data_IF_504968669054
#
_entry.id   IF_504968669054
#
_cell.length_a   1.000
_cell.length_b   1.000
_cell.length_c   1.000
_cell.angle_alpha   90.00
_cell.angle_beta   90.00
_cell.angle_gamma   90.00
#
_symmetry.space_group_name_H-M   'P 1'
#
loop_
_entity.id
_entity.type
_entity.pdbx_description
1 polymer ?
#
# COMPACT_ATOMS: atom_id res chain seq x y z
N UNK A 1 24.37 22.11 18.23
CA UNK A 1 24.47 23.72 17.29
C UNK A 1 24.84 23.00 15.73
N UNK A 2 25.39 22.13 15.73
CA UNK A 2 24.61 21.28 14.01
C UNK A 2 23.93 21.98 13.10
N UNK A 3 22.88 21.45 13.79
CA UNK A 3 21.24 21.48 13.32
C UNK A 3 20.92 22.89 13.07
N UNK A 4 20.85 23.46 13.73
CA UNK A 4 20.63 25.33 13.71
C UNK A 4 21.62 25.55 12.45
N UNK A 5 22.83 25.42 11.80
CA UNK A 5 23.87 25.66 11.26
C UNK A 5 23.04 25.43 9.85
N UNK A 6 22.58 24.21 9.98
CA UNK A 6 22.01 23.38 8.77
C UNK A 6 20.81 24.11 8.20
N UNK A 7 20.11 24.34 9.33
CA UNK A 7 18.48 25.28 8.57
C UNK A 7 18.91 26.69 8.55
N UNK A 8 19.65 27.35 9.32
CA UNK A 8 20.21 28.49 8.97
C UNK A 8 20.53 28.62 6.98
N UNK A 9 21.39 27.50 6.60
CA UNK A 9 22.38 27.42 5.45
C UNK A 9 21.34 27.57 4.56
N UNK A 10 19.88 26.45 4.55
CA UNK A 10 18.72 26.45 3.59
C UNK A 10 18.09 27.48 4.02
N UNK A 11 17.69 28.31 4.98
CA UNK A 11 16.72 29.68 4.87
C UNK A 11 17.72 30.20 4.43
N UNK A 12 19.07 30.41 4.27
CA UNK A 12 19.73 31.37 3.68
C UNK A 12 20.08 31.24 2.18
N UNK A 13 19.88 29.67 1.91
CA UNK A 13 19.66 29.56 0.23
C UNK A 13 18.35 30.26 -0.51
N UNK A 14 17.65 29.77 -0.09
CA UNK A 14 16.11 30.31 -0.41
C UNK A 14 15.13 31.42 0.30
N UNK A 15 15.45 32.47 1.17
CA UNK A 15 15.17 33.52 1.24
C UNK A 15 13.59 33.04 1.96
N UNK A 16 13.98 32.73 3.22
CA UNK A 16 13.08 31.97 4.06
C UNK A 16 11.72 32.11 3.96
N UNK A 17 11.02 32.84 2.91
CA UNK A 17 9.53 32.16 2.27
C UNK A 17 9.42 31.11 1.50
N UNK A 18 10.36 31.23 0.57
CA UNK A 18 10.54 30.04 -0.33
C UNK A 18 10.44 28.42 0.33
N UNK A 19 11.31 27.92 1.27
CA UNK A 19 11.52 27.05 1.70
C UNK A 19 10.58 26.13 1.98
N UNK A 20 9.98 27.47 3.23
CA UNK A 20 8.43 26.56 3.53
C UNK A 20 7.18 26.45 2.47
N UNK A 21 7.16 27.37 1.60
CA UNK A 21 6.13 26.92 1.13
C UNK A 21 6.61 25.68 -0.24
N UNK A 22 7.96 25.42 -0.62
CA UNK A 22 8.64 24.07 -1.01
C UNK A 22 7.84 23.21 -0.49
N UNK A 23 8.63 23.09 1.09
CA UNK A 23 8.58 21.85 2.07
C UNK A 23 6.56 21.60 2.44
N UNK A 24 5.98 22.74 1.90
CA UNK A 24 4.98 22.14 1.63
C UNK A 24 4.16 21.71 0.29
N UNK A 25 4.73 22.33 -0.20
CA UNK A 25 4.45 21.33 -2.05
C UNK A 25 4.93 20.29 -2.32
N UNK A 26 6.44 19.94 -1.37
CA UNK A 26 6.68 18.29 -1.34
C UNK A 26 5.85 17.17 -0.43
N UNK A 27 5.49 17.83 0.30
CA UNK A 27 4.37 17.05 1.27
C UNK A 27 2.91 16.78 0.18
N UNK A 28 2.49 17.57 -0.29
CA UNK A 28 1.33 17.26 -1.12
C UNK A 28 1.83 16.93 -2.00
N UNK A 29 2.63 16.85 -2.47
CA UNK A 29 3.11 16.17 -4.19
C UNK A 29 3.33 14.62 -3.17
N UNK A 30 3.89 14.05 -2.29
CA UNK A 30 4.14 13.01 -1.55
C UNK A 30 3.03 12.10 -1.61
N UNK A 31 2.17 13.03 -1.02
CA UNK A 31 0.81 12.60 -0.41
C UNK A 31 -0.18 11.89 -1.34
N UNK A 32 0.08 13.16 -2.43
CA UNK A 32 -0.24 12.72 -3.55
C UNK A 32 -0.11 11.30 -4.26
N UNK A 33 1.72 10.69 -4.66
CA UNK A 33 1.84 9.71 -4.87
C UNK A 33 1.82 8.55 -3.95
N UNK A 34 1.77 9.19 -2.29
CA UNK A 34 1.05 7.42 -1.46
C UNK A 34 -0.06 7.52 -2.31
N UNK A 35 -1.30 8.03 -2.48
CA UNK A 35 -2.63 8.13 -2.83
C UNK A 35 -2.55 7.14 -3.42
N UNK A 36 -1.53 7.39 -4.95
CA UNK A 36 -1.72 6.48 -6.06
C UNK A 36 -1.34 4.91 -5.88
N UNK A 37 -0.13 5.33 -5.08
CA UNK A 37 0.35 3.26 -4.80
C UNK A 37 -0.71 2.87 -4.17
N UNK A 38 -1.18 3.75 -3.01
CA UNK A 38 -2.33 2.72 -2.32
C UNK A 38 -3.64 2.44 -3.30
N UNK A 39 -3.70 3.52 -3.76
CA UNK A 39 -5.44 2.65 -4.77
C UNK A 39 -4.92 1.60 -5.36
N UNK A 40 -3.16 1.65 -6.01
CA UNK A 40 -2.74 0.24 -6.85
C UNK A 40 -3.37 -0.77 -5.91
N UNK A 41 -2.73 -1.04 -4.79
CA UNK A 41 -2.43 -2.07 -3.91
C UNK A 41 -4.09 -2.24 -3.74
N UNK A 42 -4.63 -1.49 -3.67
CA UNK A 42 -6.18 -1.66 -3.16
C UNK A 42 -6.59 -2.78 -4.20
N UNK A 43 -6.33 -2.35 -5.65
CA UNK A 43 -6.93 -2.63 -6.87
C UNK A 43 -5.94 -4.60 -6.77
N UNK A 44 -4.92 -4.44 -6.49
CA UNK A 44 -4.04 -5.91 -6.56
C UNK A 44 -4.97 -6.93 -5.31
N UNK A 45 -5.23 -6.18 -4.21
CA UNK A 45 -6.24 -7.06 -3.22
C UNK A 45 -7.11 -7.68 -3.64
N UNK A 46 -8.28 -6.44 -4.08
CA UNK A 46 -9.26 -7.02 -4.87
C UNK A 46 -9.52 -8.14 -6.25
N UNK A 47 -8.48 -7.62 -7.02
CA UNK A 47 -8.03 -9.10 -7.76
C UNK A 47 -7.68 -10.39 -7.03
N UNK A 48 -6.59 -10.38 -5.92
CA UNK A 48 -6.54 -11.32 -5.20
C UNK A 48 -7.43 -11.62 -4.78
N UNK A 49 -8.83 -11.22 -3.96
CA UNK A 49 -9.86 -11.88 -3.27
C UNK A 49 -10.67 -12.13 -4.70
N UNK A 50 -10.97 -11.78 -5.87
CA UNK A 50 -11.63 -12.31 -7.01
C UNK A 50 -10.70 -13.44 -7.54
N UNK A 51 -9.79 -13.69 -7.39
CA UNK A 51 -8.64 -15.35 -8.20
C UNK A 51 -9.30 -16.32 -6.70
N UNK A 52 -8.57 -15.62 -5.54
CA UNK A 52 -9.15 -16.58 -4.84
C UNK A 52 -11.03 -17.46 -4.14
N UNK A 53 -11.78 -16.45 -4.62
CA UNK A 53 -13.12 -16.63 -4.15
C UNK A 53 -13.42 -17.80 -5.41
N UNK A 54 -12.51 -18.05 -6.99
CA UNK A 54 -12.62 -18.44 -8.00
C UNK A 54 -12.06 -20.23 -7.92
N UNK A 55 -11.25 -19.80 -6.82
CA UNK A 55 -10.27 -21.32 -6.25
C UNK A 55 -11.18 -21.86 -5.55
N UNK A 56 -11.40 -21.23 -4.44
CA UNK A 56 -12.73 -21.74 -3.47
C UNK A 56 -13.54 -22.68 -4.49
N UNK A 57 -14.22 -22.20 -5.36
CA UNK A 57 -15.80 -22.54 -5.77
C UNK A 57 -15.04 -23.83 -6.48
N UNK A 58 -14.03 -23.55 -7.70
CA UNK A 58 -12.98 -25.16 -8.16
C UNK A 58 -12.96 -26.22 -7.35
N UNK A 59 -12.19 -25.87 -5.86
CA UNK A 59 -12.12 -26.86 -4.97
C UNK A 59 -13.69 -27.68 -4.13
N UNK A 60 -15.00 -26.74 -3.98
CA UNK A 60 -15.60 -27.49 -3.78
C UNK A 60 -16.10 -28.23 -4.87
N UNK A 61 -16.28 -27.85 -6.24
CA UNK A 61 -17.00 -28.57 -7.34
C UNK A 61 -15.53 -30.29 -7.33
N UNK A 62 -13.88 -29.80 -7.14
CA UNK A 62 -13.30 -31.34 -6.56
C UNK A 62 -13.62 -32.24 -5.91
N UNK A 63 -13.96 -30.93 -4.94
CA UNK A 63 -14.34 -32.18 -3.37
C UNK A 63 -15.78 -33.49 -3.73
N UNK A 64 -16.21 -32.80 -4.21
CA UNK A 64 -17.73 -33.03 -5.16
C UNK A 64 -17.61 -34.17 -6.22
N UNK A 65 -16.38 -34.74 -6.66
CA UNK A 65 -16.22 -35.65 -7.54
C UNK A 65 -15.58 -36.80 -6.96
N UNK A 66 -15.00 -36.36 -5.54
CA UNK A 66 -14.76 -37.84 -5.06
C UNK A 66 -13.43 -38.26 -5.29
N UNK A 67 -13.06 -39.40 -5.29
CA UNK A 67 -11.70 -40.22 -5.35
C UNK A 67 -11.36 -40.52 -6.62
N UNK A 68 -11.87 -40.02 -7.63
CA UNK A 68 -11.76 -39.81 -9.36
C UNK A 68 -10.43 -39.31 -9.40
N UNK A 69 -8.95 -40.09 -9.69
CA UNK A 69 -7.69 -39.17 -9.44
C UNK A 69 -7.51 -38.19 -10.04
N UNK A 70 -8.07 -37.36 -10.78
CA UNK A 70 -7.38 -36.44 -11.49
C UNK A 70 -8.01 -35.26 -10.48
N UNK A 71 -9.26 -35.31 -9.92
CA UNK A 71 -9.66 -34.71 -8.72
C UNK A 71 -9.13 -34.30 -7.74
N UNK A 72 -8.29 -35.23 -7.15
CA UNK A 72 -7.14 -35.35 -5.83
C UNK A 72 -6.04 -34.86 -6.23
N UNK A 73 -5.54 -34.92 -7.43
CA UNK A 73 -4.27 -34.23 -7.45
C UNK A 73 -4.87 -32.94 -8.07
N UNK A 74 -5.79 -32.36 -8.87
CA UNK A 74 -5.92 -30.80 -8.98
C UNK A 74 -6.38 -30.49 -7.67
N UNK A 75 -7.06 -30.60 -6.41
CA UNK A 75 -7.72 -30.30 -5.24
C UNK A 75 -6.07 -29.94 -4.39
N UNK A 76 -5.19 -31.03 -4.50
CA UNK A 76 -3.80 -30.38 -3.70
C UNK A 76 -3.50 -29.10 -4.49
N UNK A 77 -3.42 -29.25 -5.64
CA UNK A 77 -2.25 -28.04 -6.54
C UNK A 77 -3.22 -26.87 -5.92
N UNK A 78 -5.09 -26.87 -6.19
CA UNK A 78 -5.93 -25.53 -5.94
C UNK A 78 -5.77 -25.12 -4.60
N UNK A 79 -5.48 -26.43 -3.53
CA UNK A 79 -4.94 -25.83 -2.13
C UNK A 79 -3.58 -25.10 -2.28
N UNK A 80 -2.96 -25.69 -2.63
CA UNK A 80 -1.26 -24.86 -2.26
C UNK A 80 -1.29 -23.90 -3.11
N UNK A 81 -2.17 -23.35 -4.26
CA UNK A 81 -2.57 -22.31 -5.25
C UNK A 81 -3.20 -21.45 -4.07
N UNK A 82 -4.24 -21.68 -3.49
CA UNK A 82 -5.27 -20.54 -2.81
C UNK A 82 -4.41 -20.50 -1.63
N UNK A 83 -3.54 -21.15 -0.78
CA UNK A 83 -2.58 -20.31 0.44
C UNK A 83 -1.83 -20.11 -0.56
N UNK A 84 -0.85 -19.58 -0.84
CA UNK A 84 0.56 -18.82 -1.57
C UNK A 84 -0.52 -17.55 -1.87
N UNK A 85 -1.69 -17.83 -2.50
CA UNK A 85 -3.06 -16.17 -2.99
C UNK A 85 -2.76 -15.39 -1.22
N UNK A 86 -3.50 -16.39 -0.42
CA UNK A 86 -4.01 -15.96 1.16
C UNK A 86 -2.58 -15.09 1.70
N UNK A 87 -1.47 -16.07 1.70
CA UNK A 87 -0.26 -15.48 2.16
C UNK A 87 0.34 -13.64 1.52
N UNK A 88 -0.18 -13.84 0.04
CA UNK A 88 -0.04 -12.91 -0.40
C UNK A 88 -0.78 -11.74 -0.30
N UNK A 89 -1.93 -12.07 0.33
CA UNK A 89 -3.08 -11.21 0.14
C UNK A 89 -3.08 -10.55 1.56
N UNK A 90 -2.81 -10.76 2.45
CA UNK A 90 -2.02 -10.50 3.72
C UNK A 90 -1.04 -9.54 4.06
N UNK A 91 -0.15 -9.82 3.39
CA UNK A 91 1.52 -8.77 3.23
C UNK A 91 1.15 -7.81 2.45
N UNK A 92 0.06 -7.92 1.25
CA UNK A 92 -0.37 -6.90 0.71
C UNK A 92 -1.39 -5.90 1.53
N UNK A 93 -2.13 -6.48 1.70
CA UNK A 93 -3.19 -5.84 3.32
C UNK A 93 -2.40 -4.73 4.56
N UNK A 94 -1.26 -5.54 4.95
CA UNK A 94 -0.21 -4.60 5.49
C UNK A 94 0.47 -3.30 4.88
N UNK A 95 0.83 -3.73 3.68
CA UNK A 95 1.05 -2.87 3.10
C UNK A 95 0.69 -1.74 2.62
N UNK A 96 -1.20 -1.78 2.25
CA UNK A 96 -1.87 -0.99 1.62
C UNK A 96 -1.91 -0.09 3.19
N UNK A 97 -2.15 -0.45 4.52
CA UNK A 97 -2.52 0.06 5.48
C UNK A 97 -1.29 1.12 5.73
N UNK A 98 -0.14 0.40 5.74
CA UNK A 98 1.07 1.72 5.55
C UNK A 98 1.01 2.80 4.62
N UNK A 99 0.81 2.25 3.91
CA UNK A 99 0.54 3.61 2.48
C UNK A 99 -0.66 4.28 2.99
N UNK A 100 -1.65 4.03 3.12
CA UNK A 100 -2.68 4.42 4.02
C UNK A 100 -1.99 5.80 4.70
N UNK A 101 -1.77 5.35 6.06
CA UNK A 101 -0.93 6.02 7.55
C UNK A 101 -0.12 6.87 6.40
N UNK A 102 0.91 6.85 5.89
CA UNK A 102 1.85 7.38 5.24
C UNK A 102 1.17 8.77 3.99
N UNK A 103 -0.10 8.90 3.67
CA UNK A 103 -0.93 9.49 3.29
C UNK A 103 -1.26 10.45 4.13
N UNK A 104 -1.86 9.97 5.70
CA UNK A 104 -2.41 10.67 6.74
C UNK A 104 -1.56 11.42 7.14
N UNK A 105 -0.26 10.93 7.20
CA UNK A 105 0.98 11.53 7.77
C UNK A 105 1.24 12.74 6.84
N UNK A 106 1.41 12.66 5.48
CA UNK A 106 1.84 13.86 4.88
C UNK A 106 1.02 14.82 4.68
N UNK A 107 -0.41 14.53 4.19
CA UNK A 107 -1.24 15.18 4.68
C UNK A 107 -1.21 16.49 5.65
N UNK A 108 -1.09 15.74 7.21
CA UNK A 108 -0.92 16.40 8.65
C UNK A 108 0.46 16.93 8.83
N UNK A 109 1.36 16.61 7.47
CA UNK A 109 2.59 17.90 7.82
C UNK A 109 2.09 18.66 7.05
N UNK A 110 1.64 18.84 5.90
CA UNK A 110 1.03 19.65 4.97
C UNK A 110 0.29 20.65 5.86
N UNK A 111 -0.60 20.48 7.01
CA UNK A 111 -1.65 21.09 7.79
C UNK A 111 -0.72 21.70 8.90
N UNK A 112 0.32 21.06 9.41
CA UNK A 112 0.86 21.74 10.64
C UNK A 112 2.39 22.83 10.14
N UNK A 113 2.43 23.11 8.83
CA UNK A 113 2.95 23.75 8.09
C UNK A 113 1.86 25.15 7.72
N UNK A 114 0.89 24.74 7.25
CA UNK A 114 -0.20 26.03 7.04
C UNK A 114 -0.70 26.79 8.30
N UNK A 115 -0.03 25.94 9.43
CA UNK A 115 -0.30 26.87 11.11
C UNK A 115 0.19 27.12 11.43
N UNK A 116 1.87 27.60 11.19
CA UNK A 116 2.98 27.83 11.23
C UNK A 116 3.63 29.06 10.52
N UNK A 117 2.43 29.33 9.45
CA UNK A 117 2.60 30.37 8.35
C UNK A 117 2.34 32.21 9.34
#
# INVERSE_FOLDING_TARGET
>A
MAQFQILDHLMNLFENSNLHDRMRVWFVQQATKDTAFANLLFVCCQHLRRVMNKHRIMMVDMEALGDRGVAVDSLEALRKTYNRHKSMLEIMTDLLTQARSGVCEEEANVVKMNENN
#
